data_IF_037340684152
#
_entry.id   IF_037340684152
#
_cell.length_a   1.000
_cell.length_b   1.000
_cell.length_c   1.000
_cell.angle_alpha   90.00
_cell.angle_beta   90.00
_cell.angle_gamma   90.00
#
_symmetry.space_group_name_H-M   'P 1'
#
loop_
_entity.id
_entity.type
_entity.pdbx_description
1 polymer ?
#
# COMPACT_ATOMS: atom_id res chain seq x y z
N UNK A 1 -3.02 3.76 10.16
CA UNK A 1 -4.12 2.25 9.23
C UNK A 1 -4.03 3.25 7.90
N UNK A 2 -2.89 3.82 7.03
CA UNK A 2 -3.34 4.49 5.95
C UNK A 2 -4.90 4.38 5.59
N UNK A 3 -5.19 3.64 5.36
CA UNK A 3 -6.27 3.90 3.67
C UNK A 3 -7.52 4.18 5.08
N UNK A 4 -7.74 3.53 6.09
CA UNK A 4 -9.12 4.07 7.28
C UNK A 4 -8.72 5.57 7.61
N UNK A 5 -7.41 5.91 7.71
CA UNK A 5 -7.11 7.13 7.92
C UNK A 5 -7.68 8.21 6.71
N UNK A 6 -7.48 7.73 5.50
CA UNK A 6 -7.73 8.65 4.42
C UNK A 6 -9.11 8.88 4.25
N UNK A 7 -9.93 7.54 3.81
CA UNK A 7 -11.44 7.86 3.77
C UNK A 7 -12.41 7.87 4.95
N UNK A 8 -11.40 7.90 6.12
CA UNK A 8 -12.40 8.46 7.43
C UNK A 8 -13.26 7.44 7.73
N UNK A 9 -12.54 6.38 7.79
CA UNK A 9 -13.28 4.72 8.14
C UNK A 9 -13.11 4.22 9.65
N UNK A 10 -13.60 3.35 9.98
CA UNK A 10 -13.77 3.10 11.46
C UNK A 10 -12.36 2.23 11.79
N UNK A 11 -11.26 2.77 12.34
CA UNK A 11 -9.67 2.05 12.01
C UNK A 11 -10.22 0.94 13.87
N UNK A 12 -11.06 1.28 14.77
CA UNK A 12 -11.10 0.26 15.71
C UNK A 12 -11.38 -1.16 15.32
N UNK A 13 -11.87 -1.95 13.96
CA UNK A 13 -12.27 -2.72 13.25
C UNK A 13 -10.58 -3.41 12.73
N UNK A 14 -9.83 -2.69 12.40
CA UNK A 14 -8.53 -3.31 12.20
C UNK A 14 -7.26 -3.85 13.08
N UNK A 15 -7.31 -5.37 13.04
CA UNK A 15 -6.23 -5.21 14.24
C UNK A 15 -5.37 -6.11 13.64
N UNK A 16 -4.07 -6.23 14.24
CA UNK A 16 -2.80 -6.55 13.31
C UNK A 16 -2.84 -8.19 13.71
N UNK A 17 -2.10 -8.71 12.72
CA UNK A 17 -1.69 -9.91 13.25
C UNK A 17 -0.44 -10.42 12.29
N UNK A 18 0.22 -11.87 12.87
CA UNK A 18 1.06 -12.60 12.12
C UNK A 18 1.14 -12.81 11.57
N UNK A 19 2.26 -13.39 10.19
CA UNK A 19 2.05 -14.22 9.04
C UNK A 19 1.77 -15.83 9.20
N UNK A 20 2.13 -15.89 10.67
CA UNK A 20 1.68 -17.47 10.97
C UNK A 20 0.37 -17.50 11.35
N UNK A 21 -0.11 -16.71 11.82
CA UNK A 21 -1.81 -16.73 11.80
C UNK A 21 -2.75 -16.68 10.75
N UNK A 22 -1.82 -16.18 9.89
CA UNK A 22 -2.98 -16.16 7.99
C UNK A 22 -2.81 -17.65 7.99
N UNK A 23 -2.07 -18.93 7.79
CA UNK A 23 -2.09 -20.37 7.91
C UNK A 23 -2.29 -20.07 6.00
N UNK A 24 -1.47 -19.20 5.80
CA UNK A 24 -1.26 -19.41 4.09
C UNK A 24 -0.44 -20.12 3.86
N UNK A 25 -0.81 -20.82 2.33
CA UNK A 25 -0.22 -22.49 2.03
C UNK A 25 1.68 -22.54 1.60
N UNK A 26 1.25 -20.65 0.78
CA UNK A 26 3.08 -20.25 0.53
C UNK A 26 3.67 -20.11 1.57
N UNK A 27 4.69 -19.87 1.55
CA UNK A 27 5.38 -18.51 2.23
C UNK A 27 5.73 -17.28 1.58
N UNK A 28 5.01 -16.09 2.64
CA UNK A 28 5.69 -14.65 2.00
C UNK A 28 6.85 -13.92 2.23
N UNK A 29 7.55 -12.95 1.70
CA UNK A 29 8.64 -12.32 1.82
C UNK A 29 8.21 -11.55 2.83
N UNK A 30 8.84 -11.50 3.88
CA UNK A 30 8.78 -10.23 5.08
C UNK A 30 9.19 -8.49 4.83
N UNK A 31 9.86 -8.61 3.44
CA UNK A 31 10.72 -7.46 3.32
C UNK A 31 10.61 -7.58 1.81
N UNK A 32 9.92 -7.46 0.61
CA UNK A 32 9.94 -7.00 -0.30
C UNK A 32 9.73 -5.97 -1.18
N UNK A 33 9.85 -4.84 -0.42
CA UNK A 33 10.41 -3.23 -0.96
C UNK A 33 11.35 -3.87 -2.48
N UNK A 34 10.93 -2.38 -3.21
CA UNK A 34 11.89 -2.31 -4.60
C UNK A 34 12.42 -1.15 -3.82
N UNK A 35 13.84 -0.94 -4.41
CA UNK A 35 13.97 0.28 -4.82
C UNK A 35 13.94 0.87 -6.81
N UNK A 36 13.75 2.18 -6.79
CA UNK A 36 13.04 2.36 -7.99
C UNK A 36 13.84 3.50 -8.58
N UNK A 37 15.50 3.13 -7.76
CA UNK A 37 16.18 4.36 -8.60
C UNK A 37 16.69 4.12 -10.04
N UNK A 38 16.82 2.48 -10.81
CA UNK A 38 17.25 2.46 -12.19
C UNK A 38 15.74 3.32 -12.83
N UNK A 39 14.67 2.73 -12.16
CA UNK A 39 13.92 3.32 -13.44
C UNK A 39 12.94 4.36 -13.58
N UNK A 40 13.86 5.09 -12.04
CA UNK A 40 13.78 7.29 -11.66
C UNK A 40 14.73 7.71 -13.06
N UNK A 41 16.48 6.78 -13.11
CA UNK A 41 16.67 7.60 -13.72
C UNK A 41 17.25 7.16 -14.85
N UNK A 42 16.86 5.85 -15.60
CA UNK A 42 16.87 5.39 -17.19
C UNK A 42 15.42 5.87 -17.89
N UNK A 43 14.38 5.79 -17.07
CA UNK A 43 13.51 5.88 -17.97
C UNK A 43 12.20 7.23 -17.30
N UNK A 44 12.66 7.83 -16.62
CA UNK A 44 12.56 9.54 -16.19
C UNK A 44 10.51 9.25 -15.02
N UNK A 45 11.43 7.78 -14.61
CA UNK A 45 9.69 7.58 -13.64
C UNK A 45 9.69 8.45 -12.22
N UNK A 46 8.71 8.79 -12.13
CA UNK A 46 8.25 9.52 -10.85
C UNK A 46 6.75 9.09 -10.04
N UNK A 47 7.26 7.94 -9.29
CA UNK A 47 6.24 7.67 -8.10
C UNK A 47 5.94 8.50 -7.65
N UNK A 48 4.46 8.20 -7.44
CA UNK A 48 3.79 9.59 -6.26
C UNK A 48 3.44 8.53 -5.10
N UNK A 49 3.55 9.81 -3.97
CA UNK A 49 3.61 9.12 -2.39
C UNK A 49 2.09 8.28 -2.54
N UNK A 50 2.25 7.74 -1.17
CA UNK A 50 1.01 6.47 -1.37
C UNK A 50 -0.61 7.62 -0.72
N UNK A 51 -0.42 8.98 -0.44
CA UNK A 51 -1.61 9.64 -0.34
C UNK A 51 -1.70 10.38 -1.70
N UNK A 52 -0.80 10.66 -2.60
CA UNK A 52 -1.64 10.98 -3.93
C UNK A 52 -2.19 9.98 -4.23
N UNK A 53 -1.51 8.05 -4.38
CA UNK A 53 -2.19 7.21 -5.24
C UNK A 53 -3.65 7.17 -4.38
N UNK A 54 -4.34 7.33 -3.12
CA UNK A 54 -5.29 7.19 -2.58
C UNK A 54 -6.22 8.11 -3.16
N UNK A 55 -5.72 9.67 -3.63
CA UNK A 55 -6.30 10.56 -4.03
C UNK A 55 -6.78 10.67 -5.22
N UNK A 56 -5.73 9.84 -6.41
CA UNK A 56 -6.39 9.00 -7.85
C UNK A 56 -7.36 8.28 -7.80
N UNK A 57 -7.27 7.42 -6.92
CA UNK A 57 -8.22 5.41 -6.36
C UNK A 57 -9.29 6.48 -6.53
N UNK A 58 -9.66 7.27 -4.95
CA UNK A 58 -10.77 8.18 -5.13
C UNK A 58 -11.47 8.90 -5.99
N UNK A 59 -10.54 9.79 -6.56
CA UNK A 59 -11.18 10.32 -8.10
C UNK A 59 -11.96 8.96 -8.99
N UNK A 60 -11.12 7.92 -9.34
CA UNK A 60 -11.64 7.06 -10.34
C UNK A 60 -12.96 6.14 -10.20
N UNK A 61 -12.49 6.30 -8.20
CA UNK A 61 -14.23 5.40 -8.29
C UNK A 61 -15.14 5.89 -7.91
N UNK A 62 -15.34 7.43 -7.95
CA UNK A 62 -15.97 8.27 -7.79
C UNK A 62 -16.62 8.48 -6.29
N UNK A 63 -15.75 8.27 -5.17
CA UNK A 63 -15.65 8.26 -4.11
C UNK A 63 -14.99 9.39 -3.17
#
# INVERSE_FOLDING_TARGET
>A
KIIADYFNLDKSLITPIKTKELNQASRRPLKSGLITLKAEAELGYKPVTIHESLAIIKRELGL
#
